data_IF_673540950891
#
_entry.id   IF_673540950891
#
_cell.length_a   1.000
_cell.length_b   1.000
_cell.length_c   1.000
_cell.angle_alpha   90.00
_cell.angle_beta   90.00
_cell.angle_gamma   90.00
#
_symmetry.space_group_name_H-M   'P 1'
#
loop_
_entity.id
_entity.type
_entity.pdbx_description
1 polymer ?
#
# COMPACT_ATOMS: atom_id res chain seq x y z
N UNK A 1 10.12 19.35 -17.80
CA UNK A 1 9.20 18.33 -18.08
C UNK A 1 7.52 19.71 -17.59
N UNK A 2 6.53 19.11 -18.52
CA UNK A 2 5.38 19.80 -18.33
C UNK A 2 4.11 19.45 -16.80
N UNK A 3 3.89 20.50 -16.10
CA UNK A 3 2.91 19.75 -15.07
C UNK A 3 1.99 19.49 -15.74
N UNK A 4 1.48 18.03 -14.41
CA UNK A 4 0.48 17.67 -14.68
C UNK A 4 -1.01 18.19 -14.24
N UNK A 5 -1.06 19.43 -15.05
CA UNK A 5 -2.47 19.70 -14.84
C UNK A 5 -3.67 19.64 -14.91
N UNK A 6 -5.18 19.71 -14.99
CA UNK A 6 -6.04 18.97 -15.05
C UNK A 6 -6.89 20.21 -14.14
N UNK A 7 -7.61 20.56 -15.11
CA UNK A 7 -8.58 21.69 -14.88
C UNK A 7 -7.98 22.83 -13.22
N UNK A 8 -6.75 23.11 -13.53
CA UNK A 8 -6.65 24.24 -12.41
C UNK A 8 -5.73 23.48 -11.35
N UNK A 9 -6.12 22.00 -10.96
CA UNK A 9 -5.54 21.34 -10.27
C UNK A 9 -4.14 20.60 -10.75
N UNK A 10 -3.01 20.73 -9.83
CA UNK A 10 -1.55 19.93 -10.60
C UNK A 10 -2.21 18.38 -10.21
N UNK A 11 -1.86 17.64 -10.92
CA UNK A 11 -1.87 16.16 -10.63
C UNK A 11 -0.62 15.38 -9.88
N UNK A 12 -0.72 14.88 -9.03
CA UNK A 12 1.02 13.97 -9.05
C UNK A 12 0.82 12.81 -9.27
N UNK A 13 2.15 12.43 -10.14
CA UNK A 13 2.15 11.15 -10.43
C UNK A 13 3.17 10.79 -9.41
N UNK A 14 2.69 9.85 -8.68
CA UNK A 14 3.22 9.09 -7.82
C UNK A 14 3.96 7.34 -8.16
N UNK A 15 4.87 7.30 -8.32
CA UNK A 15 5.71 5.57 -8.95
C UNK A 15 6.46 5.51 -7.85
N UNK A 16 6.29 3.84 -7.98
CA UNK A 16 6.56 2.95 -6.86
C UNK A 16 8.11 2.99 -6.99
N UNK A 17 9.07 2.67 -6.41
CA UNK A 17 10.87 2.37 -6.50
C UNK A 17 10.79 1.56 -5.49
N UNK A 18 11.63 0.63 -6.22
CA UNK A 18 11.95 -1.21 -5.28
C UNK A 18 13.74 -0.94 -5.27
N UNK A 19 14.09 -0.37 -5.69
CA UNK A 19 15.61 -0.19 -5.85
C UNK A 19 16.40 1.34 -6.12
N UNK A 20 17.20 2.04 -5.44
CA UNK A 20 17.62 2.89 -6.16
C UNK A 20 17.78 3.55 -7.10
N UNK A 21 18.18 2.19 -8.51
CA UNK A 21 18.57 2.39 -10.08
C UNK A 21 16.74 2.61 -10.28
N UNK A 22 16.16 2.11 -9.54
CA UNK A 22 14.20 2.42 -10.59
C UNK A 22 14.13 3.92 -9.82
N UNK A 23 14.26 4.05 -9.07
CA UNK A 23 13.86 5.71 -8.34
C UNK A 23 14.78 6.35 -8.94
N UNK A 24 15.69 6.43 -9.28
CA UNK A 24 16.32 7.65 -9.61
C UNK A 24 15.90 7.33 -11.80
N UNK A 25 15.52 6.15 -12.41
CA UNK A 25 15.30 6.21 -13.49
C UNK A 25 13.42 6.69 -13.11
N UNK A 26 12.76 6.66 -12.50
CA UNK A 26 11.82 7.15 -12.30
C UNK A 26 11.27 8.46 -11.99
N UNK A 27 12.32 9.37 -11.42
CA UNK A 27 12.67 10.64 -11.38
C UNK A 27 12.57 10.92 -12.83
N UNK A 28 13.64 10.62 -13.56
CA UNK A 28 14.08 11.02 -14.73
C UNK A 28 12.97 10.54 -15.64
N UNK A 29 12.26 9.83 -15.39
CA UNK A 29 11.31 9.78 -16.39
C UNK A 29 9.95 10.66 -16.22
N UNK A 30 10.17 11.45 -15.38
CA UNK A 30 9.05 12.26 -14.62
C UNK A 30 7.45 12.37 -13.98
N UNK A 31 8.68 11.44 -12.87
CA UNK A 31 7.69 11.10 -11.45
C UNK A 31 7.76 12.32 -10.61
N UNK A 32 6.99 12.97 -10.13
CA UNK A 32 5.92 14.02 -9.51
C UNK A 32 6.49 13.70 -7.50
N UNK A 33 6.89 12.39 -7.57
CA UNK A 33 7.03 11.95 -6.37
C UNK A 33 7.65 10.39 -6.82
N UNK A 34 7.86 9.52 -5.39
CA UNK A 34 8.16 8.72 -5.69
C UNK A 34 8.00 7.57 -4.17
N UNK A 35 7.58 6.56 -4.45
CA UNK A 35 6.98 5.83 -2.82
C UNK A 35 8.59 4.45 -2.84
N UNK A 36 8.74 4.61 -1.48
CA UNK A 36 9.66 3.57 -1.28
C UNK A 36 10.04 3.08 0.18
N UNK A 37 10.48 1.69 0.37
CA UNK A 37 9.97 0.72 1.09
C UNK A 37 11.53 0.87 2.07
N UNK A 38 11.92 0.89 3.20
CA UNK A 38 12.72 0.68 4.26
C UNK A 38 13.52 -1.12 4.23
N UNK A 39 13.80 -1.53 4.77
CA UNK A 39 14.51 -2.91 5.44
C UNK A 39 13.24 -3.08 6.46
N UNK A 40 12.26 -2.48 7.59
CA UNK A 40 11.47 -2.47 8.20
C UNK A 40 11.04 -1.80 7.95
N UNK A 41 9.67 -2.44 8.49
CA UNK A 41 8.32 -1.92 8.37
C UNK A 41 7.37 -1.34 7.58
N UNK A 42 7.84 -2.24 6.27
CA UNK A 42 7.61 -1.96 4.94
C UNK A 42 6.55 -3.51 4.81
N UNK A 43 5.61 -3.22 3.76
CA UNK A 43 4.72 -4.03 3.36
C UNK A 43 5.63 -5.48 2.15
N UNK A 44 6.79 -4.66 2.19
CA UNK A 44 7.80 -5.63 0.91
C UNK A 44 9.37 -6.27 1.61
N UNK A 45 8.79 -6.56 2.61
CA UNK A 45 9.70 -7.20 3.98
C UNK A 45 11.07 -8.18 2.95
N UNK A 46 9.98 -9.02 2.06
CA UNK A 46 11.71 -9.95 1.24
C UNK A 46 11.82 -9.56 0.25
N UNK A 47 11.10 -8.26 -0.46
CA UNK A 47 12.18 -7.56 -1.90
C UNK A 47 13.46 -6.93 -1.46
N UNK A 48 14.18 -6.78 -2.33
CA UNK A 48 15.21 -5.56 -1.92
C UNK A 48 14.31 -4.50 -1.02
N UNK A 49 14.95 -4.11 -0.03
CA UNK A 49 14.26 -3.20 0.05
C UNK A 49 15.45 -2.16 0.55
N UNK A 50 15.42 -0.62 0.26
CA UNK A 50 16.54 0.38 0.51
C UNK A 50 16.92 0.10 2.28
N UNK A 51 18.18 0.18 2.02
CA UNK A 51 18.79 0.59 3.53
C UNK A 51 19.07 2.15 3.72
N UNK A 52 19.33 2.58 5.10
CA UNK A 52 18.95 4.00 5.37
C UNK A 52 19.84 5.13 4.05
N UNK A 53 21.41 4.28 4.40
CA UNK A 53 21.91 5.43 3.20
C UNK A 53 21.53 5.38 1.84
N UNK A 54 20.82 4.21 1.01
CA UNK A 54 20.32 4.13 -0.52
C UNK A 54 19.05 4.82 -0.44
N UNK A 55 18.34 4.93 1.12
CA UNK A 55 16.92 6.03 1.21
C UNK A 55 17.76 7.96 1.06
N UNK A 56 19.02 7.73 1.84
CA UNK A 56 19.47 9.06 1.86
C UNK A 56 19.75 9.38 0.49
N UNK A 57 20.75 8.40 -0.37
CA UNK A 57 20.69 8.92 -1.78
C UNK A 57 19.98 9.18 -2.18
N UNK A 58 18.86 8.21 -2.71
CA UNK A 58 17.17 8.18 -3.40
C UNK A 58 16.98 9.45 -2.75
N UNK A 59 16.75 10.00 -2.01
CA UNK A 59 16.03 11.51 -1.24
C UNK A 59 16.61 12.58 -1.78
N UNK A 60 18.23 12.78 -1.52
CA UNK A 60 19.20 13.77 -2.28
C UNK A 60 18.80 13.69 -3.47
N UNK A 61 18.85 12.98 -4.49
CA UNK A 61 18.59 12.35 -5.70
C UNK A 61 17.51 13.24 -6.33
N UNK A 62 16.67 12.81 -5.74
CA UNK A 62 14.96 13.08 -6.18
C UNK A 62 14.82 14.63 -5.55
N UNK A 63 14.81 14.85 -4.54
CA UNK A 63 14.57 16.56 -4.16
C UNK A 63 15.53 17.80 -5.05
N UNK A 64 16.91 17.14 -5.91
CA UNK A 64 17.60 17.55 -6.59
C UNK A 64 16.95 17.98 -8.26
N UNK A 65 16.05 16.93 -8.06
CA UNK A 65 15.03 16.97 -9.63
C UNK A 65 13.76 17.05 -9.36
N UNK A 66 13.25 18.20 -7.85
CA UNK A 66 12.28 18.59 -7.67
C UNK A 66 10.71 17.46 -7.26
N UNK A 67 11.37 16.27 -7.11
CA UNK A 67 10.36 15.22 -6.65
C UNK A 67 10.49 14.64 -5.47
N UNK A 68 9.65 14.50 -4.65
CA UNK A 68 9.37 13.93 -3.58
C UNK A 68 9.84 12.69 -3.70
N UNK A 69 9.62 12.30 -2.17
CA UNK A 69 10.15 10.70 -1.89
C UNK A 69 9.23 10.39 -0.60
N UNK A 70 8.71 9.30 -0.59
CA UNK A 70 7.44 9.21 0.52
C UNK A 70 8.00 7.79 1.18
N UNK A 71 7.96 7.55 2.14
CA UNK A 71 8.81 6.02 2.76
C UNK A 71 7.74 5.37 3.58
N UNK A 72 7.58 4.33 3.22
CA UNK A 72 6.45 3.44 3.60
C UNK A 72 6.54 2.94 4.98
N UNK A 73 5.82 2.79 5.63
CA UNK A 73 5.78 2.49 7.36
C UNK A 73 4.67 1.66 7.50
N UNK A 74 3.89 0.64 7.01
CA UNK A 74 2.63 0.37 6.39
C UNK A 74 2.23 -1.13 6.77
N UNK A 75 2.84 -2.01 7.60
CA UNK A 75 2.73 -2.79 7.97
C UNK A 75 1.44 -2.72 9.51
N UNK A 76 0.31 -3.83 9.21
CA UNK A 76 -0.07 -3.97 10.79
C UNK A 76 0.83 -4.48 11.58
N UNK A 77 1.30 -3.24 12.72
CA UNK A 77 2.03 -3.56 13.82
C UNK A 77 1.59 -4.42 14.79
N UNK A 78 2.65 -4.83 15.95
CA UNK A 78 2.34 -5.51 17.02
C UNK A 78 3.12 -4.56 18.01
N UNK A 79 2.47 -5.23 19.17
CA UNK A 79 3.44 -4.31 20.24
C UNK A 79 4.86 -4.81 20.36
N UNK A 80 5.71 -5.56 19.74
CA UNK A 80 7.31 -6.06 19.60
C UNK A 80 7.74 -5.03 18.72
N UNK A 81 7.20 -4.41 17.86
CA UNK A 81 7.29 -3.64 16.55
C UNK A 81 7.27 -2.39 17.32
N UNK A 82 6.70 -1.44 18.16
CA UNK A 82 6.78 -0.32 18.69
C UNK A 82 7.37 0.27 18.78
N UNK A 83 8.51 -0.48 19.64
CA UNK A 83 10.00 0.09 20.13
C UNK A 83 11.27 0.54 18.78
N UNK A 84 11.30 -0.64 18.33
CA UNK A 84 12.01 -0.41 17.06
C UNK A 84 11.05 0.51 15.67
N UNK A 85 9.67 0.72 15.73
CA UNK A 85 9.50 1.93 15.01
C UNK A 85 9.86 3.30 15.60
N UNK A 86 9.67 3.52 17.15
CA UNK A 86 9.71 4.36 17.28
C UNK A 86 12.09 5.05 16.69
N UNK A 87 12.19 3.79 17.17
CA UNK A 87 13.81 3.98 16.86
C UNK A 87 13.84 4.46 14.99
N UNK A 88 13.30 3.76 14.38
CA UNK A 88 12.98 3.61 12.95
C UNK A 88 12.71 5.32 12.46
N UNK A 89 11.59 6.13 12.55
CA UNK A 89 10.94 7.28 12.57
C UNK A 89 12.06 8.50 12.97
N UNK A 90 12.77 8.26 14.02
CA UNK A 90 14.16 8.96 14.74
C UNK A 90 15.28 8.71 13.09
N UNK A 91 15.56 7.58 12.91
CA UNK A 91 16.35 7.66 12.12
C UNK A 91 16.12 8.04 10.69
N UNK A 92 14.39 7.94 10.21
CA UNK A 92 13.89 8.52 8.94
C UNK A 92 13.79 10.37 9.47
N UNK A 93 13.81 10.82 10.27
CA UNK A 93 13.94 12.18 10.71
C UNK A 93 15.50 12.93 10.06
N UNK A 94 16.33 12.31 10.25
CA UNK A 94 17.65 12.80 9.60
C UNK A 94 17.51 12.78 8.26
N UNK A 95 17.03 11.41 7.48
CA UNK A 95 17.03 11.58 6.16
C UNK A 95 16.33 12.83 5.29
N UNK A 96 15.11 12.83 6.17
CA UNK A 96 13.97 14.08 5.65
C UNK A 96 13.36 13.49 4.39
N UNK A 97 12.61 12.69 4.67
CA UNK A 97 11.57 12.23 3.80
C UNK A 97 10.57 12.51 3.56
N UNK A 98 9.91 13.32 2.20
CA UNK A 98 8.41 13.99 2.30
C UNK A 98 7.26 13.84 3.21
N UNK A 99 7.14 12.46 3.08
CA UNK A 99 5.72 12.06 3.59
C UNK A 99 5.86 10.43 4.49
N UNK A 100 5.33 10.07 4.86
CA UNK A 100 5.87 8.77 5.79
C UNK A 100 4.05 7.94 5.29
N UNK A 101 4.10 6.71 4.50
CA UNK A 101 2.67 6.38 4.27
C UNK A 101 2.77 4.97 5.31
N UNK A 102 1.58 5.56 6.47
CA UNK A 102 1.01 4.22 7.13
C UNK A 102 -0.53 3.99 7.32
N UNK A 103 -0.66 2.58 7.27
CA UNK A 103 -1.66 2.14 8.02
C UNK A 103 -2.43 1.67 9.59
N UNK A 104 -1.60 1.67 10.17
CA UNK A 104 -1.58 1.20 11.40
C UNK A 104 -1.70 2.44 12.38
N UNK A 105 -2.92 2.43 13.47
CA UNK A 105 -3.03 3.96 13.89
C UNK A 105 -1.77 3.84 15.66
N UNK A 106 -1.58 3.08 15.72
CA UNK A 106 -0.56 3.04 16.86
C UNK A 106 0.90 3.41 16.06
N UNK A 107 1.22 3.20 14.96
CA UNK A 107 2.19 3.55 13.90
C UNK A 107 1.96 5.12 13.82
N UNK A 108 0.68 5.21 13.42
CA UNK A 108 0.67 6.89 13.50
C UNK A 108 0.71 7.68 14.35
N UNK A 109 0.49 7.15 15.95
CA UNK A 109 0.70 7.85 16.60
C UNK A 109 2.10 8.31 17.15
N UNK A 110 2.70 7.06 16.89
CA UNK A 110 4.12 7.68 17.23
C UNK A 110 4.83 8.25 15.99
N UNK A 111 4.14 7.93 15.05
CA UNK A 111 5.22 8.98 13.95
C UNK A 111 4.45 10.56 14.46
N UNK A 112 3.32 11.15 14.45
CA UNK A 112 3.55 11.88 14.72
C UNK A 112 4.02 12.59 16.53
N UNK A 113 4.35 11.58 17.16
CA UNK A 113 5.38 12.08 18.01
C UNK A 113 6.64 12.64 17.86
N UNK A 114 7.33 11.90 16.94
CA UNK A 114 8.82 11.46 16.69
C UNK A 114 9.15 12.38 15.26
N UNK A 115 8.32 12.32 14.73
CA UNK A 115 8.22 12.79 13.15
C UNK A 115 7.15 13.95 12.89
N UNK A 116 6.53 15.44 13.57
CA UNK A 116 5.24 16.16 13.57
C UNK A 116 5.19 17.54 12.74
N UNK A 117 6.78 17.11 11.67
CA UNK A 117 6.78 17.97 10.86
C UNK A 117 6.67 17.28 9.45
N UNK A 118 6.75 15.99 9.17
CA UNK A 118 6.08 15.04 8.32
C UNK A 118 4.85 14.96 8.22
N UNK A 119 4.56 15.33 6.74
CA UNK A 119 3.41 15.17 6.44
C UNK A 119 3.09 13.18 6.36
N UNK A 120 1.88 12.42 7.03
CA UNK A 120 1.32 11.52 6.84
C UNK A 120 0.03 10.95 5.77
N UNK A 121 0.88 10.40 5.05
CA UNK A 121 -0.28 9.80 4.30
C UNK A 121 -0.87 8.34 4.91
N UNK A 122 -2.04 7.83 5.02
CA UNK A 122 -3.34 6.60 4.93
C UNK A 122 -2.94 5.75 4.05
N UNK A 123 -2.14 4.73 4.13
CA UNK A 123 -2.08 3.87 3.37
C UNK A 123 -3.75 2.81 2.86
N UNK A 124 -3.72 2.30 1.84
CA UNK A 124 -4.45 1.60 1.36
C UNK A 124 -4.97 0.66 2.37
N UNK A 125 -4.03 0.22 2.90
CA UNK A 125 -3.93 -1.25 3.80
C UNK A 125 -4.73 -0.52 5.14
N UNK A 126 -5.29 0.58 5.65
CA UNK A 126 -6.20 0.63 6.12
C UNK A 126 -7.68 0.81 5.85
N UNK A 127 -7.68 0.34 4.79
CA UNK A 127 -9.26 0.12 4.16
C UNK A 127 -10.50 1.27 4.27
N UNK A 128 -9.99 2.20 3.50
CA UNK A 128 -11.00 3.96 4.00
C UNK A 128 -11.47 3.83 2.71
N UNK A 129 -13.13 3.25 2.79
CA UNK A 129 -13.97 3.10 1.99
C UNK A 129 -15.27 4.25 1.89
N UNK A 130 -15.26 5.43 2.57
CA UNK A 130 -16.16 6.13 3.08
C UNK A 130 -15.89 7.71 3.42
N UNK A 131 -16.18 8.78 3.08
CA UNK A 131 -15.84 10.14 3.61
C UNK A 131 -15.65 10.19 5.12
N UNK A 132 -16.67 9.58 6.22
CA UNK A 132 -16.30 9.38 7.30
C UNK A 132 -14.42 8.86 8.11
N UNK A 133 -14.38 7.59 6.99
CA UNK A 133 -12.65 7.65 7.11
C UNK A 133 -11.71 8.85 7.02
N UNK A 134 -12.14 9.28 5.80
CA UNK A 134 -11.09 10.73 5.49
C UNK A 134 -10.97 11.31 6.70
N UNK A 135 -12.63 11.59 7.08
CA UNK A 135 -12.62 13.03 8.11
C UNK A 135 -12.12 12.68 9.44
N UNK A 136 -12.00 11.77 9.61
CA UNK A 136 -11.50 10.83 10.82
C UNK A 136 -10.29 10.91 10.48
N UNK A 137 -9.29 10.63 9.69
CA UNK A 137 -8.42 10.43 9.54
C UNK A 137 -7.71 12.37 9.52
N UNK A 138 -7.90 12.77 8.70
CA UNK A 138 -8.26 14.45 8.75
C UNK A 138 -8.20 15.38 10.01
N UNK A 139 -8.91 14.88 10.77
CA UNK A 139 -8.88 15.29 12.34
C UNK A 139 -7.81 14.93 13.10
N UNK A 140 -7.60 13.93 12.85
CA UNK A 140 -5.90 13.07 13.28
C UNK A 140 -4.54 13.82 12.48
N UNK A 141 -5.28 14.68 11.75
CA UNK A 141 -3.60 15.47 10.96
C UNK A 141 -2.87 14.28 9.94
N UNK A 142 -3.72 13.60 9.58
CA UNK A 142 -3.09 12.89 7.79
C UNK A 142 -3.46 14.13 6.94
N UNK A 143 -2.52 14.21 5.93
CA UNK A 143 -2.60 14.79 5.26
C UNK A 143 -3.20 14.43 3.79
N UNK A 144 -3.29 12.87 3.31
CA UNK A 144 -3.59 12.54 2.61
C UNK A 144 -4.01 10.91 2.56
N UNK A 145 -5.07 10.52 1.90
CA UNK A 145 -5.35 9.35 2.24
C UNK A 145 -5.28 8.17 0.89
N UNK A 146 -4.43 7.31 1.29
CA UNK A 146 -4.67 6.49 0.02
C UNK A 146 -5.90 5.83 -0.24
N UNK A 147 -6.97 5.92 -1.25
CA UNK A 147 -8.60 5.18 -1.85
C UNK A 147 -8.23 3.42 -1.76
N UNK A 148 -9.00 3.25 -1.13
CA UNK A 148 -9.41 1.50 -1.46
C UNK A 148 -9.57 1.22 -2.50
N UNK A 149 -8.95 0.11 -3.01
CA UNK A 149 -8.91 -0.27 -4.15
C UNK A 149 -10.36 -0.53 -5.21
N UNK A 150 -11.17 -0.97 -4.21
CA UNK A 150 -12.44 -1.55 -4.08
C UNK A 150 -13.61 -0.36 -4.59
N UNK A 151 -13.04 1.03 -4.15
CA UNK A 151 -14.25 2.09 -4.34
C UNK A 151 -14.17 2.63 -6.44
N UNK A 152 -15.12 2.27 -6.48
CA UNK A 152 -15.52 2.80 -7.96
C UNK A 152 -15.00 4.91 -7.77
N UNK A 153 -15.18 5.50 -9.15
CA UNK A 153 -14.89 6.71 -9.62
C UNK A 153 -16.08 7.60 -8.61
N UNK A 154 -17.39 7.17 -8.68
CA UNK A 154 -18.69 7.52 -8.38
C UNK A 154 -18.36 7.91 -6.69
N UNK A 155 -17.81 6.66 -5.91
CA UNK A 155 -17.81 6.92 -4.46
C UNK A 155 -16.44 7.70 -4.57
N UNK A 156 -15.11 8.00 -5.54
CA UNK A 156 -14.20 9.08 -4.71
C UNK A 156 -14.70 10.06 -4.86
N UNK A 157 -15.61 10.48 -6.34
CA UNK A 157 -16.39 11.69 -6.08
C UNK A 157 -17.07 12.25 -4.85
N UNK A 158 -17.80 11.12 -4.50
CA UNK A 158 -18.74 11.57 -2.92
C UNK A 158 -17.72 12.17 -2.12
N UNK A 159 -16.32 10.97 -1.72
CA UNK A 159 -15.55 11.33 -0.65
C UNK A 159 -15.47 12.06 -1.18
N UNK A 160 -14.54 12.74 -2.16
CA UNK A 160 -14.18 14.71 -2.23
C UNK A 160 -15.31 15.75 -2.36
N UNK A 161 -16.70 15.40 -2.60
CA UNK A 161 -17.45 15.91 -2.09
C UNK A 161 -17.54 16.49 -0.46
N UNK A 162 -17.20 15.33 0.38
CA UNK A 162 -17.84 15.79 1.72
C UNK A 162 -16.10 15.82 2.48
N UNK A 163 -15.57 16.40 2.28
CA UNK A 163 -13.64 16.16 2.36
C UNK A 163 -13.35 17.55 2.38
N UNK A 164 -12.67 18.40 3.29
CA UNK A 164 -11.66 19.42 2.68
C UNK A 164 -11.09 19.68 1.92
N UNK A 165 -11.09 20.62 1.33
CA UNK A 165 -10.25 20.62 0.31
C UNK A 165 -8.21 20.41 -0.12
N UNK A 166 -8.10 20.88 0.85
CA UNK A 166 -6.30 20.89 1.51
C UNK A 166 -6.34 19.19 1.82
N UNK A 167 -7.32 18.32 1.95
CA UNK A 167 -6.86 16.61 2.10
C UNK A 167 -7.21 16.04 0.80
N UNK A 168 -5.65 15.67 0.67
CA UNK A 168 -5.60 14.95 -0.84
C UNK A 168 -6.02 13.13 -0.51
N UNK A 169 -6.10 13.11 -1.72
CA UNK A 169 -7.14 11.66 -2.01
C UNK A 169 -5.38 11.06 -3.27
N UNK A 170 -5.09 10.14 -3.23
CA UNK A 170 -4.76 9.10 -3.91
C UNK A 170 -4.83 8.19 -4.49
N UNK A 171 -5.21 7.67 -5.63
CA UNK A 171 -6.25 6.24 -6.38
C UNK A 171 -4.88 5.75 -6.93
N UNK A 172 -5.21 4.22 -7.55
CA UNK A 172 -4.45 3.74 -8.14
C UNK A 172 -4.63 3.62 -9.65
N UNK A 173 -3.65 4.01 -10.44
CA UNK A 173 -4.39 4.04 -11.99
C UNK A 173 -3.73 3.09 -12.60
N UNK A 174 -3.13 2.58 -11.90
CA UNK A 174 -2.21 1.03 -12.89
C UNK A 174 -1.25 0.27 -12.02
N UNK A 175 -1.56 -1.39 -11.70
CA UNK A 175 -1.06 -2.10 -10.71
C UNK A 175 -1.98 -3.37 -10.87
N UNK A 176 -1.28 -4.52 -9.74
CA UNK A 176 -2.18 -5.54 -9.54
C UNK A 176 -3.22 -5.50 -8.79
N UNK A 177 -4.20 -6.10 -9.01
CA UNK A 177 -5.36 -6.07 -7.29
C UNK A 177 -5.53 -7.37 -6.83
N UNK A 178 -5.35 -7.17 -5.93
CA UNK A 178 -5.43 -8.07 -4.36
C UNK A 178 -7.20 -8.65 -4.49
N UNK A 179 -7.21 -9.99 -4.30
CA UNK A 179 -8.33 -10.84 -4.11
C UNK A 179 -9.06 -10.37 -2.73
N UNK A 180 -7.89 -9.50 -2.03
CA UNK A 180 -9.07 -9.59 -0.60
C UNK A 180 -8.92 -7.69 -0.41
N UNK A 181 -9.50 -7.27 0.32
CA UNK A 181 -9.53 -6.07 1.04
C UNK A 181 -7.83 -5.70 1.78
N UNK A 182 -7.62 -4.71 1.28
CA UNK A 182 -5.45 -4.46 1.94
C UNK A 182 -6.11 -4.90 3.42
N UNK A 183 -5.05 -5.16 3.96
CA UNK A 183 -4.45 -5.26 5.55
C UNK A 183 -5.42 -6.07 5.64
N UNK A 184 -6.31 -7.27 5.25
CA UNK A 184 -7.39 -7.99 5.89
C UNK A 184 -7.46 -9.41 5.35
N UNK A 185 -6.12 -9.79 4.41
CA UNK A 185 -5.94 -11.12 4.02
C UNK A 185 -5.27 -12.07 5.34
N UNK A 186 -6.15 -13.43 5.38
CA UNK A 186 -5.52 -14.42 6.25
C UNK A 186 -4.73 -15.41 5.61
N UNK A 187 -4.92 -15.78 4.45
CA UNK A 187 -4.97 -17.01 3.21
C UNK A 187 -3.19 -17.28 3.81
N UNK A 188 -2.37 -15.60 3.49
CA UNK A 188 -0.73 -16.76 3.54
C UNK A 188 -0.55 -16.97 4.68
N UNK A 189 -0.97 -16.52 5.72
CA UNK A 189 -0.91 -17.04 7.11
C UNK A 189 -0.86 -18.17 7.72
N UNK A 190 -2.61 -18.42 7.09
CA UNK A 190 -3.50 -19.76 6.87
C UNK A 190 -2.12 -20.77 6.43
N UNK A 191 -2.16 -20.43 5.02
CA UNK A 191 -1.41 -21.64 4.10
C UNK A 191 -0.17 -21.96 4.02
N UNK A 192 -0.01 -20.86 4.58
CA UNK A 192 1.93 -21.08 4.51
C UNK A 192 2.97 -20.14 5.95
N UNK A 193 2.30 -20.15 6.84
CA UNK A 193 2.76 -19.25 8.07
C UNK A 193 3.33 -18.25 7.62
N UNK A 194 3.13 -17.48 7.21
CA UNK A 194 3.30 -16.23 6.28
C UNK A 194 2.49 -15.06 6.13
N UNK A 195 2.34 -13.71 7.61
CA UNK A 195 1.37 -13.11 7.45
C UNK A 195 2.03 -12.07 6.14
N UNK A 196 0.56 -11.92 5.59
CA UNK A 196 0.56 -10.83 4.37
C UNK A 196 0.44 -9.79 4.81
N UNK A 197 -0.09 -9.09 5.97
CA UNK A 197 -0.59 -7.90 6.33
C UNK A 197 0.73 -7.42 7.28
N UNK A 198 1.88 -8.36 6.84
CA UNK A 198 3.53 -7.65 7.78
C UNK A 198 4.46 -7.73 6.14
N UNK A 199 4.06 -8.12 5.16
CA UNK A 199 4.92 -7.92 4.21
C UNK A 199 5.25 -9.43 3.52
N UNK A 200 4.77 -10.53 4.20
CA UNK A 200 5.36 -11.73 3.62
C UNK A 200 4.76 -12.58 2.95
N UNK A 201 3.51 -11.86 2.20
CA UNK A 201 2.85 -12.61 1.19
C UNK A 201 3.24 -13.48 -0.01
N UNK A 202 3.08 -15.18 0.04
CA UNK A 202 2.82 -15.69 -0.96
C UNK A 202 2.77 -16.31 -1.73
N UNK A 203 1.37 -14.93 -1.90
CA UNK A 203 0.09 -15.51 -3.04
C UNK A 203 -0.20 -16.12 -3.24
N UNK A 204 -1.08 -17.18 -2.44
CA UNK A 204 -1.55 -18.42 -2.94
C UNK A 204 -2.76 -18.31 -3.23
N UNK A 205 -3.28 -17.03 -3.50
CA UNK A 205 -4.93 -16.98 -4.38
C UNK A 205 -4.62 -17.35 -5.63
N UNK A 206 -3.14 -17.10 -6.23
CA UNK A 206 -2.72 -16.88 -7.40
C UNK A 206 -2.33 -18.28 -7.70
N UNK A 207 -2.78 -19.78 -6.49
CA UNK A 207 -2.08 -20.70 -7.20
C UNK A 207 -3.58 -21.56 -8.16
N UNK A 208 -2.77 -22.86 -7.96
CA UNK A 208 -3.73 -23.68 -8.91
C UNK A 208 -3.85 -24.33 -7.52
N UNK A 209 -5.39 -24.43 -7.77
CA UNK A 209 -6.11 -25.91 -6.38
C UNK A 209 -6.76 -26.51 -7.54
N UNK A 210 -7.18 -27.66 -6.54
CA UNK A 210 -8.28 -28.58 -7.07
C UNK A 210 -8.80 -29.44 -5.67
N UNK A 211 -10.09 -29.63 -5.93
CA UNK A 211 -10.57 -30.20 -4.68
C UNK A 211 -10.61 -31.87 -5.24
N UNK A 212 -10.09 -32.23 -3.88
CA UNK A 212 -10.73 -34.31 -3.56
C UNK A 212 -11.68 -34.51 -2.80
N UNK A 213 -12.54 -35.31 -3.11
CA UNK A 213 -13.10 -35.98 -2.28
C UNK A 213 -13.19 -37.11 -2.10
N UNK A 214 -13.01 -36.88 -0.43
CA UNK A 214 -12.54 -37.97 0.47
C UNK A 214 -12.77 -39.70 0.16
N UNK A 215 -13.63 -40.11 -0.80
CA UNK A 215 -14.67 -41.05 -1.00
C UNK A 215 -14.09 -41.25 -2.48
N UNK A 216 -13.31 -40.60 -3.13
CA UNK A 216 -12.98 -40.69 -4.48
C UNK A 216 -11.32 -40.45 -4.58
N UNK A 217 -10.51 -40.87 -4.25
CA UNK A 217 -9.10 -40.62 -3.89
C UNK A 217 -8.33 -40.66 -5.27
N UNK A 218 -7.66 -39.38 -5.81
CA UNK A 218 -6.94 -39.59 -7.04
C UNK A 218 -7.93 -38.70 -7.83
N UNK A 219 -9.24 -38.82 -7.80
CA UNK A 219 -10.13 -37.58 -8.83
C UNK A 219 -9.97 -36.36 -8.63
N UNK A 220 -9.46 -35.43 -9.21
CA UNK A 220 -9.28 -34.28 -8.81
C UNK A 220 -9.91 -33.22 -9.33
N UNK A 221 -10.81 -32.47 -9.17
CA UNK A 221 -11.89 -31.56 -9.48
C UNK A 221 -11.38 -30.26 -9.44
N UNK A 222 -11.42 -29.56 -10.76
CA UNK A 222 -10.72 -28.27 -11.03
C UNK A 222 -11.57 -27.46 -10.41
N UNK A 223 -11.42 -26.00 -9.74
CA UNK A 223 -11.84 -24.93 -9.11
C UNK A 223 -11.86 -24.19 -10.58
N UNK A 224 -13.02 -23.37 -10.95
CA UNK A 224 -13.28 -22.61 -12.10
C UNK A 224 -14.09 -20.93 -11.12
N UNK A 225 -13.45 -20.01 -11.70
CA UNK A 225 -14.20 -18.69 -11.36
C UNK A 225 -14.75 -17.92 -12.34
N UNK A 226 -15.75 -17.52 -12.67
CA UNK A 226 -16.59 -16.53 -13.43
C UNK A 226 -17.14 -15.52 -13.04
N UNK A 227 -17.59 -14.43 -14.06
CA UNK A 227 -18.28 -13.18 -13.12
C UNK A 227 -19.65 -13.92 -12.18
N UNK A 228 -20.21 -15.31 -12.37
CA UNK A 228 -21.09 -15.15 -11.39
C UNK A 228 -20.61 -16.11 -9.95
N UNK A 229 -19.27 -16.38 -9.77
CA UNK A 229 -18.32 -16.68 -8.74
C UNK A 229 -17.59 -17.83 -9.11
N UNK A 230 -17.44 -18.53 -7.92
CA UNK A 230 -16.20 -19.72 -7.80
C UNK A 230 -16.95 -20.95 -7.70
N UNK A 231 -16.74 -21.89 -8.90
CA UNK A 231 -17.76 -23.11 -8.89
C UNK A 231 -16.41 -24.73 -8.99
N UNK A 232 -17.34 -25.52 -8.52
CA UNK A 232 -16.47 -26.54 -8.80
C UNK A 232 -17.52 -27.32 -9.66
N UNK A 233 -16.63 -28.14 -10.62
CA UNK A 233 -17.51 -28.15 -11.70
C UNK A 233 -17.51 -30.03 -11.29
N UNK A 234 -18.90 -30.29 -11.18
CA UNK A 234 -19.07 -31.69 -11.29
C UNK A 234 -19.51 -31.94 -12.65
N UNK A 235 -18.99 -32.84 -13.80
CA UNK A 235 -19.61 -32.95 -14.86
C UNK A 235 -20.85 -32.81 -15.07
N UNK A 236 -21.15 -32.07 -16.16
CA UNK A 236 -22.43 -31.81 -17.34
C UNK A 236 -22.92 -33.39 -17.26
N UNK A 237 -22.76 -34.49 -17.20
CA UNK A 237 -23.42 -35.15 -18.04
C UNK A 237 -24.39 -36.16 -17.30
N UNK A 238 -24.53 -35.19 -15.87
CA UNK A 238 -25.36 -35.95 -14.61
C UNK A 238 -26.41 -35.19 -14.04
N UNK A 239 -26.88 -34.32 -15.41
CA UNK A 239 -27.89 -33.61 -14.49
C UNK A 239 -28.67 -33.75 -15.81
#
# INVERSE_FOLDING_TARGET
>A
MGEHIYKGRKLELLIPASSLEVLKIAVIYGADAVYIGGEAFGLRAKAKNFTLEEMKEGIEFAHAHDCKVYVTANILAHNYDLDGARQYFKELKQIGPDALIISDPGMFTIAKEELPDIDIHISTQANNTNYMTYQFWWKQGAKRVVSARELSLNEIKQIREHIPDEMEIETFMHGAMCISYSGRCLLSSFMAGRDANRGACTHPCRWKYSIVEESRPGEYMPVYENERGTYIFLSLIHI
#
